data_IF_139912458862
#
_entry.id   IF_139912458862
#
_cell.length_a   1.000
_cell.length_b   1.000
_cell.length_c   1.000
_cell.angle_alpha   90.00
_cell.angle_beta   90.00
_cell.angle_gamma   90.00
#
_symmetry.space_group_name_H-M   'P 1'
#
loop_
_entity.id
_entity.type
_entity.pdbx_description
1 polymer ?
#
# COMPACT_ATOMS: atom_id res chain seq x y z
N UNK A 1 27.14 1.94 -13.83
CA UNK A 1 25.74 1.22 -13.85
C UNK A 1 25.50 0.56 -13.04
N UNK A 2 23.74 0.43 -12.68
CA UNK A 2 22.97 -0.11 -11.74
C UNK A 2 23.05 -1.45 -12.12
N UNK A 3 23.16 -2.61 -11.72
CA UNK A 3 22.81 -3.76 -12.50
C UNK A 3 21.36 -3.91 -13.13
N UNK A 4 20.90 -3.91 -14.31
CA UNK A 4 19.57 -4.62 -14.56
C UNK A 4 18.64 -5.61 -13.76
N UNK A 5 19.70 -6.32 -13.16
CA UNK A 5 18.93 -7.47 -12.75
C UNK A 5 18.34 -7.41 -10.83
N UNK A 6 17.76 -7.00 -10.12
CA UNK A 6 17.36 -7.00 -8.06
C UNK A 6 17.64 -8.94 -8.40
N UNK A 7 18.72 -8.91 -7.45
CA UNK A 7 18.51 -10.21 -5.89
C UNK A 7 17.92 -10.08 -4.81
N UNK A 8 17.03 -11.40 -4.65
CA UNK A 8 16.05 -10.91 -2.70
C UNK A 8 16.57 -12.60 -2.58
N UNK A 9 16.69 -12.71 -1.10
CA UNK A 9 16.36 -14.16 -0.69
C UNK A 9 15.29 -14.34 -0.69
N UNK A 10 14.98 -15.61 -1.34
CA UNK A 10 13.82 -16.47 -1.22
C UNK A 10 12.96 -16.00 -0.15
N UNK A 11 13.70 -16.24 0.59
CA UNK A 11 12.52 -15.99 2.41
C UNK A 11 12.13 -14.54 2.23
N UNK A 12 12.80 -13.54 1.78
CA UNK A 12 12.09 -12.09 1.80
C UNK A 12 10.98 -11.99 1.08
N UNK A 13 10.99 -12.49 0.13
CA UNK A 13 10.06 -12.80 -1.48
C UNK A 13 9.15 -13.41 -0.90
N UNK A 14 9.05 -14.57 -0.03
CA UNK A 14 7.93 -15.41 0.25
C UNK A 14 7.31 -14.80 1.37
N UNK A 15 8.06 -13.93 2.33
CA UNK A 15 7.69 -13.10 3.24
C UNK A 15 6.45 -11.89 2.88
N UNK A 16 7.02 -11.40 1.61
CA UNK A 16 6.18 -10.33 0.77
C UNK A 16 5.08 -10.69 0.34
N UNK A 17 5.34 -12.35 -0.24
CA UNK A 17 3.52 -13.15 -0.82
C UNK A 17 2.83 -13.14 0.21
N UNK A 18 3.31 -13.30 0.99
CA UNK A 18 2.25 -14.13 2.43
C UNK A 18 1.69 -12.84 2.75
N UNK A 19 2.08 -11.95 3.14
CA UNK A 19 1.55 -10.86 3.34
C UNK A 19 0.65 -9.84 2.10
N UNK A 20 1.08 -9.89 1.02
CA UNK A 20 0.27 -9.58 0.10
C UNK A 20 -1.08 -10.79 -0.43
N UNK A 21 -0.61 -12.00 0.05
CA UNK A 21 -1.92 -13.32 -0.14
C UNK A 21 -3.22 -13.11 0.63
N UNK A 22 -2.44 -12.75 1.62
CA UNK A 22 -3.70 -12.25 2.98
C UNK A 22 -3.85 -10.96 3.04
N UNK A 23 -3.81 -10.07 2.37
CA UNK A 23 -4.36 -8.58 1.94
C UNK A 23 -5.40 -9.16 1.13
N UNK A 24 -4.92 -9.83 -0.32
CA UNK A 24 -5.87 -10.32 -1.56
C UNK A 24 -6.82 -11.11 -1.45
N UNK A 25 -6.83 -12.26 -0.55
CA UNK A 25 -7.79 -13.22 -0.04
C UNK A 25 -8.84 -12.24 0.83
N UNK A 26 -8.21 -11.85 2.18
CA UNK A 26 -9.18 -10.91 2.76
C UNK A 26 -10.15 -10.27 2.03
N UNK A 27 -9.70 -9.38 0.89
CA UNK A 27 -10.52 -8.28 0.16
C UNK A 27 -11.02 -8.69 -1.00
N UNK A 28 -11.55 -9.96 -1.37
CA UNK A 28 -11.68 -10.85 -2.13
C UNK A 28 -13.38 -11.27 -1.91
N UNK A 29 -12.99 -12.31 -0.22
CA UNK A 29 -13.73 -12.27 0.87
C UNK A 29 -14.80 -10.94 1.10
N UNK A 30 -14.18 -10.40 1.90
CA UNK A 30 -14.97 -8.72 2.21
C UNK A 30 -16.07 -8.47 1.09
N UNK A 31 -15.68 -8.65 -0.28
CA UNK A 31 -16.35 -8.04 -1.67
C UNK A 31 -17.37 -9.16 -1.75
N UNK A 32 -17.06 -10.31 -1.76
CA UNK A 32 -17.75 -11.80 -1.82
C UNK A 32 -19.08 -11.52 -0.57
N UNK A 33 -18.82 -11.37 0.62
CA UNK A 33 -19.76 -10.87 1.62
C UNK A 33 -20.35 -9.47 1.30
N UNK A 34 -20.09 -8.23 1.03
CA UNK A 34 -21.05 -7.30 0.52
C UNK A 34 -22.34 -7.33 0.38
N UNK A 35 -22.81 -8.69 -0.80
CA UNK A 35 -23.59 -8.88 -1.34
C UNK A 35 -24.70 -9.41 -0.16
N UNK A 36 -24.04 -9.82 1.09
CA UNK A 36 -25.17 -10.80 1.80
C UNK A 36 -25.31 -10.14 3.64
N UNK A 37 -24.67 -8.74 3.10
CA UNK A 37 -24.53 -7.49 4.51
C UNK A 37 -25.10 -6.66 3.86
N UNK A 38 -25.81 -5.80 5.27
CA UNK A 38 -25.91 -4.29 5.03
C UNK A 38 -24.65 -3.58 4.98
N UNK A 39 -24.75 -3.08 4.17
CA UNK A 39 -23.64 -1.43 3.86
C UNK A 39 -22.78 -1.19 5.11
N UNK A 40 -23.33 -0.26 6.03
CA UNK A 40 -22.62 -0.07 7.76
C UNK A 40 -22.04 -1.04 8.33
N UNK A 41 -22.68 -2.48 8.17
CA UNK A 41 -21.87 -3.86 8.76
C UNK A 41 -20.34 -3.66 7.90
N UNK A 42 -20.89 -3.98 6.37
CA UNK A 42 -19.39 -4.32 5.85
C UNK A 42 -18.14 -2.98 6.00
N UNK A 43 -18.69 -2.11 5.83
CA UNK A 43 -17.72 -0.63 5.85
C UNK A 43 -17.09 -1.02 7.56
N UNK A 44 -17.81 -0.93 8.41
CA UNK A 44 -17.40 -1.80 9.61
C UNK A 44 -16.20 -2.77 9.69
N UNK A 45 -16.71 -4.04 8.79
CA UNK A 45 -15.54 -5.21 9.36
C UNK A 45 -14.38 -4.79 7.72
N UNK A 46 -14.63 -3.88 6.63
CA UNK A 46 -13.57 -3.32 5.76
C UNK A 46 -12.67 -2.12 6.70
N UNK A 47 -13.19 -1.52 8.02
CA UNK A 47 -12.46 -0.77 8.63
C UNK A 47 -11.44 -1.57 9.99
N UNK A 48 -12.43 -2.90 10.64
CA UNK A 48 -11.61 -3.57 11.06
C UNK A 48 -10.87 -4.54 10.77
N UNK A 49 -10.39 -4.97 9.36
CA UNK A 49 -9.98 -5.82 8.67
C UNK A 49 -8.68 -4.73 8.68
N UNK A 50 -8.64 -3.38 8.36
CA UNK A 50 -7.74 -2.55 7.64
C UNK A 50 -6.82 -2.11 9.00
N UNK A 51 -8.07 -1.53 10.22
CA UNK A 51 -7.31 -0.92 11.70
C UNK A 51 -7.03 -1.96 12.27
N UNK A 52 -7.64 -2.91 12.42
CA UNK A 52 -7.26 -4.09 13.87
C UNK A 52 -6.35 -5.14 13.63
N UNK A 53 -5.89 -5.49 12.15
CA UNK A 53 -5.35 -6.62 11.72
C UNK A 53 -3.84 -5.60 11.24
N UNK A 54 -3.16 -6.44 10.96
CA UNK A 54 -1.98 -6.12 10.54
C UNK A 54 -1.69 -5.70 9.56
N UNK A 55 -2.84 -6.20 8.40
CA UNK A 55 -2.40 -5.98 7.41
C UNK A 55 -2.38 -4.19 6.69
N UNK A 56 -2.69 -3.09 7.64
CA UNK A 56 -1.94 -1.39 6.97
C UNK A 56 -0.29 -1.77 7.28
N UNK A 57 -0.16 -2.87 8.44
CA UNK A 57 1.21 -3.31 8.81
C UNK A 57 2.22 -3.86 7.74
N UNK A 58 1.77 -4.64 6.99
CA UNK A 58 2.19 -5.73 6.29
C UNK A 58 2.87 -4.76 4.58
N UNK A 59 2.08 -4.15 4.41
CA UNK A 59 2.35 -3.07 2.97
C UNK A 59 3.23 -2.50 3.30
N UNK A 60 4.04 -1.49 4.21
CA UNK A 60 5.09 -0.99 4.62
C UNK A 60 6.59 -1.83 4.69
N UNK A 61 6.30 -2.87 5.66
CA UNK A 61 6.94 -4.40 5.39
C UNK A 61 7.59 -5.01 4.22
N UNK A 62 6.26 -5.03 2.96
CA UNK A 62 6.49 -5.49 1.96
C UNK A 62 7.35 -4.73 1.38
N UNK A 63 6.77 -3.21 1.27
CA UNK A 63 7.79 -2.07 0.61
C UNK A 63 9.31 -2.17 0.73
N UNK A 64 9.65 -2.29 2.19
CA UNK A 64 11.05 -2.23 2.65
C UNK A 64 11.83 -3.15 2.17
N UNK A 65 11.24 -4.33 1.96
CA UNK A 65 12.01 -5.65 1.09
C UNK A 65 11.91 -5.28 0.23
N UNK A 66 10.70 -5.03 -0.96
CA UNK A 66 11.15 -4.78 -2.15
C UNK A 66 11.91 -3.68 -2.83
N UNK A 67 11.86 -2.54 -2.18
CA UNK A 67 12.97 -1.61 -1.77
C UNK A 67 14.46 -1.58 -1.61
N UNK A 68 14.78 -2.45 -1.02
CA UNK A 68 15.96 -2.60 -0.13
C UNK A 68 17.19 -2.91 -1.39
N UNK A 69 16.81 -3.49 -2.25
CA UNK A 69 17.79 -3.73 -3.54
C UNK A 69 17.95 -2.45 -4.35
N UNK A 70 16.87 -1.48 -4.46
CA UNK A 70 17.30 0.05 -5.45
C UNK A 70 18.32 0.77 -4.58
N UNK A 71 18.98 1.49 -5.38
CA UNK A 71 20.36 2.64 -5.35
C UNK A 71 19.20 3.84 -4.78
N UNK A 72 20.38 4.06 -3.79
CA UNK A 72 19.35 5.20 -3.24
C UNK A 72 20.71 6.44 -2.60
N UNK A 73 21.59 6.63 -4.00
CA UNK A 73 22.56 7.77 -4.36
C UNK A 73 21.48 8.79 -4.91
N UNK A 74 21.48 9.76 -5.14
CA UNK A 74 21.20 10.96 -5.71
C UNK A 74 21.84 11.14 -6.42
N UNK A 75 21.24 11.60 -7.81
CA UNK A 75 22.11 11.49 -8.97
C UNK A 75 21.66 13.62 -9.43
N UNK A 76 21.87 14.03 -10.57
CA UNK A 76 22.19 15.14 -10.66
C UNK A 76 20.16 16.28 -10.56
N UNK A 77 19.40 15.44 -10.76
CA UNK A 77 17.99 15.48 -10.22
C UNK A 77 17.55 16.33 -8.77
N UNK A 78 18.44 15.62 -7.70
CA UNK A 78 18.85 15.24 -6.34
C UNK A 78 17.14 14.30 -5.89
N UNK A 79 17.00 13.35 -6.80
CA UNK A 79 15.95 12.09 -6.85
C UNK A 79 16.96 10.88 -6.80
N UNK A 80 16.63 9.84 -5.72
CA UNK A 80 16.91 8.44 -5.65
C UNK A 80 16.21 8.14 -6.84
N UNK A 81 16.95 6.14 -7.26
CA UNK A 81 16.64 5.36 -8.14
C UNK A 81 14.84 5.72 -8.17
N UNK A 82 14.32 4.94 -7.13
CA UNK A 82 12.85 4.62 -6.96
C UNK A 82 11.93 5.77 -6.75
N UNK A 83 12.50 7.10 -6.59
CA UNK A 83 11.77 8.04 -6.56
C UNK A 83 11.33 8.73 -7.78
N UNK A 84 12.49 8.45 -8.86
CA UNK A 84 12.67 8.84 -9.86
C UNK A 84 11.23 8.08 -10.71
N UNK A 85 11.11 6.45 -10.24
CA UNK A 85 10.47 6.15 -11.11
C UNK A 85 8.71 5.15 -10.75
N UNK A 86 9.00 6.07 -9.16
CA UNK A 86 7.51 6.53 -8.77
C UNK A 86 7.19 8.04 -8.87
N UNK A 87 7.39 8.96 -10.10
CA UNK A 87 7.83 10.06 -10.04
C UNK A 87 5.99 10.07 -10.95
N UNK A 88 5.17 10.85 -10.67
CA UNK A 88 3.63 11.03 -10.73
C UNK A 88 2.83 9.63 -10.57
N UNK A 89 3.50 9.07 -9.57
CA UNK A 89 2.27 7.76 -8.66
C UNK A 89 1.56 9.22 -7.75
N UNK A 90 0.39 8.56 -7.75
CA UNK A 90 -0.95 9.27 -6.97
C UNK A 90 -1.29 8.83 -5.53
N UNK A 91 -1.13 9.53 -4.83
CA UNK A 91 -1.56 9.42 -3.25
C UNK A 91 -2.46 9.74 -2.49
N UNK A 92 -3.00 8.93 -1.81
CA UNK A 92 -4.46 9.75 -0.71
C UNK A 92 -3.63 10.95 0.15
N UNK A 93 -4.32 12.28 -0.10
CA UNK A 93 -3.89 13.22 0.58
C UNK A 93 -5.21 14.02 1.45
N UNK A 94 -4.86 14.59 2.39
CA UNK A 94 -5.88 15.23 3.05
C UNK A 94 -6.62 16.23 2.39
N UNK A 95 -5.84 16.49 1.62
CA UNK A 95 -6.28 18.35 0.96
C UNK A 95 -7.51 17.70 -0.03
N UNK A 96 -7.16 16.60 -0.88
CA UNK A 96 -8.13 16.10 -1.65
C UNK A 96 -8.95 15.63 -1.29
N UNK A 97 -8.54 14.70 -0.30
CA UNK A 97 -9.66 14.21 0.20
C UNK A 97 -11.22 15.43 0.95
N UNK A 98 -10.46 16.39 1.85
CA UNK A 98 -11.49 17.38 2.23
C UNK A 98 -11.65 18.04 0.45
N UNK A 99 -11.27 18.59 -0.18
CA UNK A 99 -12.35 19.24 -0.91
C UNK A 99 -13.11 18.27 -1.71
N UNK A 100 -13.34 17.15 -2.04
CA UNK A 100 -14.35 16.80 -2.50
C UNK A 100 -15.68 15.97 -1.00
N UNK A 101 -15.20 16.49 0.49
CA UNK A 101 -16.46 16.74 0.93
C UNK A 101 -16.47 18.31 1.66
N UNK A 102 -17.10 19.43 0.82
CA UNK A 102 -16.61 20.82 1.34
C UNK A 102 -17.77 20.76 2.70
N UNK A 103 -18.67 20.23 2.47
CA UNK A 103 -20.07 20.22 3.89
C UNK A 103 -19.09 20.24 5.29
N UNK A 104 -18.11 19.14 5.30
CA UNK A 104 -16.85 19.10 6.67
C UNK A 104 -16.01 19.60 6.48
N UNK A 105 -15.64 20.35 5.62
CA UNK A 105 -14.41 21.36 5.90
C UNK A 105 -15.01 22.48 7.08
N UNK A 106 -14.76 22.68 8.29
CA UNK A 106 -14.57 23.44 9.47
C UNK A 106 -14.01 25.09 8.79
N UNK A 107 -15.16 25.83 9.14
CA UNK A 107 -14.10 27.16 9.28
C UNK A 107 -12.67 27.23 9.72
#
# INVERSE_FOLDING_TARGET
MTPDTLQFKKQEIIEVLRNIEGIVVSLDRLTMAHADMPEDLWKEAVFEYFLKSKALMALPSCRAILSAPFCTELEDDDMGELERAMDGAEYWSYKDFMSRHPENSKP
#
